data_IF_737287821998
#
_entry.id   IF_737287821998
#
_cell.length_a   1.000
_cell.length_b   1.000
_cell.length_c   1.000
_cell.angle_alpha   90.00
_cell.angle_beta   90.00
_cell.angle_gamma   90.00
#
_symmetry.space_group_name_H-M   'P 1'
#
loop_
_entity.id
_entity.type
_entity.pdbx_description
1 polymer ?
#
# COMPACT_ATOMS: atom_id res chain seq x y z
N UNK A 1 11.68 -24.48 -3.05
CA UNK A 1 12.04 -24.74 -4.27
C UNK A 1 11.44 -23.49 -5.38
N UNK A 2 12.40 -23.14 -5.56
CA UNK A 2 12.07 -22.16 -6.61
C UNK A 2 12.22 -22.89 -8.27
N UNK A 3 11.01 -22.30 -8.96
CA UNK A 3 11.13 -22.84 -10.32
C UNK A 3 10.69 -22.00 -11.17
N UNK A 4 11.47 -21.83 -12.14
CA UNK A 4 12.09 -20.70 -13.18
C UNK A 4 10.93 -21.52 -14.89
N UNK A 5 10.43 -20.56 -15.28
CA UNK A 5 10.22 -21.00 -16.55
C UNK A 5 10.76 -20.26 -17.66
N UNK A 6 10.61 -20.51 -19.13
CA UNK A 6 11.59 -19.87 -19.86
C UNK A 6 10.37 -20.31 -21.46
N UNK A 7 10.22 -19.33 -21.61
CA UNK A 7 9.38 -19.11 -23.13
C UNK A 7 10.67 -18.14 -24.00
N UNK A 8 10.39 -18.88 -25.55
CA UNK A 8 11.15 -18.30 -26.25
C UNK A 8 10.33 -17.25 -26.37
N UNK A 9 10.85 -16.65 -27.78
CA UNK A 9 10.16 -15.23 -27.94
C UNK A 9 9.69 -15.20 -29.38
N UNK A 10 9.57 -15.98 -29.93
CA UNK A 10 8.61 -16.36 -30.82
C UNK A 10 7.33 -16.63 -30.23
N UNK A 11 7.31 -17.76 -29.06
CA UNK A 11 5.92 -18.84 -28.64
C UNK A 11 5.26 -17.16 -27.66
N UNK A 12 6.38 -15.76 -26.71
CA UNK A 12 6.01 -15.19 -26.27
C UNK A 12 5.36 -14.23 -26.76
N UNK A 13 5.42 -13.75 -28.21
CA UNK A 13 4.81 -12.94 -28.96
C UNK A 13 3.49 -13.43 -29.63
N UNK A 14 3.44 -14.69 -29.59
CA UNK A 14 2.26 -15.69 -30.00
C UNK A 14 1.23 -15.44 -28.45
N UNK A 15 1.69 -16.05 -27.70
CA UNK A 15 1.37 -15.68 -26.41
C UNK A 15 0.64 -14.30 -25.70
N UNK A 16 1.48 -12.76 -26.28
CA UNK A 16 1.39 -11.79 -26.24
C UNK A 16 -0.36 -11.28 -26.49
N UNK A 17 -0.11 -11.97 -28.09
CA UNK A 17 -1.25 -11.88 -29.72
C UNK A 17 -2.29 -12.13 -28.87
N UNK A 18 -2.38 -13.25 -27.97
CA UNK A 18 -3.69 -13.90 -27.65
C UNK A 18 -4.22 -13.64 -26.65
N UNK A 19 -3.53 -13.38 -25.59
CA UNK A 19 -3.34 -12.49 -24.55
C UNK A 19 -4.47 -11.18 -24.86
N UNK A 20 -3.83 -9.97 -25.90
CA UNK A 20 -4.15 -9.16 -26.23
C UNK A 20 -5.63 -8.89 -27.53
N UNK A 21 -5.74 -10.28 -27.81
CA UNK A 21 -6.95 -10.65 -28.10
C UNK A 21 -8.23 -10.98 -27.44
N UNK A 22 -7.87 -11.68 -26.50
CA UNK A 22 -8.84 -12.19 -25.17
C UNK A 22 -8.84 -11.02 -24.21
N UNK A 23 -8.17 -9.89 -23.96
CA UNK A 23 -8.45 -8.94 -23.24
C UNK A 23 -8.06 -9.20 -21.35
N UNK A 24 -6.94 -9.98 -21.75
CA UNK A 24 -5.91 -10.29 -20.76
C UNK A 24 -4.66 -9.79 -20.60
N UNK A 25 -4.36 -9.67 -19.49
CA UNK A 25 -2.43 -9.50 -19.21
C UNK A 25 -1.80 -10.84 -19.60
N UNK A 26 -0.61 -10.86 -19.19
CA UNK A 26 0.21 -12.20 -19.97
C UNK A 26 0.27 -12.77 -18.33
N UNK A 27 0.43 -11.80 -16.69
CA UNK A 27 0.26 -12.21 -15.77
C UNK A 27 -1.05 -12.90 -15.15
N UNK A 28 -2.20 -11.98 -15.45
CA UNK A 28 -3.88 -13.11 -15.42
C UNK A 28 -3.21 -14.17 -15.76
N UNK A 29 -2.89 -14.10 -17.34
CA UNK A 29 -2.90 -15.85 -17.70
C UNK A 29 -2.03 -16.75 -17.18
N UNK A 30 -1.00 -16.31 -16.61
CA UNK A 30 -0.07 -17.15 -16.04
C UNK A 30 -0.09 -17.67 -14.50
N UNK A 31 -1.35 -16.85 -13.74
CA UNK A 31 -1.92 -16.87 -12.73
C UNK A 31 -3.16 -18.04 -12.48
N UNK A 32 -3.95 -17.73 -13.71
CA UNK A 32 -4.85 -18.75 -14.41
C UNK A 32 -4.37 -20.17 -14.54
N UNK A 33 -3.37 -20.18 -15.15
CA UNK A 33 -2.38 -21.47 -15.32
C UNK A 33 -1.80 -21.87 -14.64
N UNK A 34 -1.40 -21.22 -13.47
CA UNK A 34 -0.46 -21.33 -12.07
C UNK A 34 -1.80 -22.40 -11.02
N UNK A 35 -3.01 -21.81 -11.07
CA UNK A 35 -4.24 -21.82 -9.93
C UNK A 35 -4.78 -22.90 -10.60
N UNK A 36 -5.19 -23.32 -11.91
CA UNK A 36 -6.18 -23.96 -12.76
C UNK A 36 -5.72 -25.05 -13.17
N UNK A 37 -4.51 -24.85 -13.74
CA UNK A 37 -4.06 -26.29 -14.51
C UNK A 37 -3.13 -27.21 -13.86
N UNK A 38 -1.81 -26.46 -13.38
CA UNK A 38 -0.78 -27.04 -12.23
C UNK A 38 -1.14 -27.49 -10.92
N UNK A 39 -1.73 -25.91 -10.27
CA UNK A 39 -2.05 -26.45 -8.78
C UNK A 39 -3.31 -27.55 -8.70
N UNK A 40 -4.50 -27.29 -8.81
CA UNK A 40 -5.75 -27.87 -8.65
C UNK A 40 -5.61 -29.28 -9.21
N UNK A 41 -5.10 -29.79 -10.31
CA UNK A 41 -4.65 -31.12 -10.80
C UNK A 41 -3.92 -32.03 -9.65
N UNK A 42 -2.91 -30.94 -9.06
CA UNK A 42 -1.77 -31.66 -8.12
C UNK A 42 -2.47 -31.85 -7.02
N UNK A 43 -3.08 -30.51 -6.34
CA UNK A 43 -4.18 -30.61 -4.78
C UNK A 43 -5.43 -30.82 -5.13
N UNK A 44 -5.81 -32.31 -4.76
CA UNK A 44 -7.42 -32.40 -4.77
C UNK A 44 -7.98 -31.91 -3.00
N UNK A 45 -9.37 -31.57 -3.38
CA UNK A 45 -10.34 -31.14 -1.99
C UNK A 45 -9.72 -29.98 -1.02
N UNK A 46 -9.10 -29.42 -1.96
CA UNK A 46 -9.22 -27.92 -1.58
C UNK A 46 -10.54 -27.15 -1.61
N UNK A 47 -10.33 -26.19 -1.45
CA UNK A 47 -11.62 -25.10 -1.32
C UNK A 47 -11.28 -24.17 -2.23
N UNK A 48 -10.26 -23.72 -2.42
CA UNK A 48 -9.55 -22.36 -3.14
C UNK A 48 -8.35 -22.38 -3.34
N UNK A 49 -7.64 -21.67 -4.31
CA UNK A 49 -5.97 -21.27 -4.36
C UNK A 49 -6.38 -19.61 -3.47
N UNK A 50 -5.39 -19.24 -2.80
CA UNK A 50 -5.47 -17.68 -2.46
C UNK A 50 -3.97 -17.42 -3.64
N UNK A 51 -4.23 -16.22 -4.13
CA UNK A 51 -3.25 -15.86 -5.43
C UNK A 51 -2.33 -14.56 -4.76
N UNK A 52 -1.28 -14.57 -4.70
CA UNK A 52 -0.26 -12.67 -3.97
C UNK A 52 -0.41 -12.48 -5.95
N UNK A 53 -0.67 -11.57 -6.45
CA UNK A 53 -0.56 -11.13 -8.11
C UNK A 53 0.74 -9.97 -7.60
N UNK A 54 1.76 -9.89 -7.86
CA UNK A 54 2.97 -8.34 -7.80
C UNK A 54 2.76 -8.04 -9.11
N UNK A 55 2.24 -6.34 -9.22
CA UNK A 55 2.29 -5.33 -9.77
C UNK A 55 2.95 -4.37 -9.81
N UNK A 56 3.59 -3.47 -10.98
CA UNK A 56 4.98 -2.54 -10.60
C UNK A 56 3.65 -1.48 -11.60
N UNK A 57 4.23 -0.01 -10.02
CA UNK A 57 3.16 0.66 -10.01
C UNK A 57 3.94 2.49 -10.39
N UNK A 58 5.49 2.04 -10.83
CA UNK A 58 6.42 2.98 -11.43
C UNK A 58 6.12 3.74 -12.90
N UNK A 59 4.87 3.50 -13.39
CA UNK A 59 4.48 4.43 -14.48
C UNK A 59 3.56 5.33 -13.47
N UNK A 60 3.12 5.06 -12.43
CA UNK A 60 2.07 5.53 -11.32
C UNK A 60 3.03 6.65 -10.21
N UNK A 61 3.79 6.60 -9.99
CA UNK A 61 4.75 6.97 -9.17
C UNK A 61 5.37 8.66 -9.24
N UNK A 62 5.40 8.57 -10.74
CA UNK A 62 5.79 9.87 -11.60
C UNK A 62 7.39 9.67 -10.74
N UNK A 63 8.25 8.48 -10.66
CA UNK A 63 9.34 8.72 -10.23
C UNK A 63 10.09 8.42 -11.79
N UNK A 64 11.66 9.57 -11.51
CA UNK A 64 12.63 9.12 -12.38
C UNK A 64 13.10 7.82 -12.97
N UNK A 65 13.82 7.38 -14.12
CA UNK A 65 14.15 6.22 -14.49
C UNK A 65 15.00 6.13 -13.80
N UNK A 66 16.00 7.17 -13.45
CA UNK A 66 17.21 6.74 -12.68
C UNK A 66 17.31 6.61 -11.37
N UNK A 67 15.72 6.34 -10.46
CA UNK A 67 15.51 5.69 -9.34
C UNK A 67 15.44 4.33 -8.96
N UNK A 68 16.48 3.88 -8.50
CA UNK A 68 16.28 2.46 -7.68
C UNK A 68 15.07 2.99 -6.60
N UNK A 69 14.08 2.72 -6.70
CA UNK A 69 13.01 2.19 -5.60
C UNK A 69 12.37 1.28 -5.93
N UNK A 70 11.49 0.80 -5.02
CA UNK A 70 10.68 -0.71 -5.33
C UNK A 70 9.55 -0.15 -5.26
N UNK A 71 9.08 0.05 -6.58
CA UNK A 71 7.92 0.27 -6.85
C UNK A 71 6.98 -0.62 -7.48
N UNK A 72 7.16 -1.91 -6.50
CA UNK A 72 6.03 -2.96 -6.56
C UNK A 72 4.48 -2.93 -5.16
N UNK A 73 3.60 -3.18 -5.97
CA UNK A 73 2.56 -3.47 -5.13
C UNK A 73 2.25 -4.89 -5.38
N UNK A 74 1.29 -5.31 -4.40
CA UNK A 74 0.52 -6.57 -4.54
C UNK A 74 -1.15 -6.19 -4.03
N UNK A 75 -1.52 -7.68 -4.61
CA UNK A 75 -2.96 -7.94 -4.61
C UNK A 75 -3.40 -9.17 -4.09
N UNK A 76 -4.37 -9.32 -3.54
CA UNK A 76 -4.38 -11.05 -3.10
C UNK A 76 -6.26 -11.12 -3.71
N UNK A 77 -5.95 -12.54 -4.80
CA UNK A 77 -7.13 -12.91 -5.49
C UNK A 77 -7.56 -14.41 -4.86
N UNK A 78 -8.79 -14.55 -4.63
CA UNK A 78 -9.24 -15.93 -4.04
C UNK A 78 -9.79 -16.82 -5.85
N UNK A 79 -9.29 -17.99 -5.38
CA UNK A 79 -10.06 -18.68 -6.42
C UNK A 79 -10.71 -20.10 -6.38
N UNK A 80 -12.34 -20.03 -6.10
CA UNK A 80 -12.57 -21.11 -5.58
C UNK A 80 -12.52 -22.22 -5.99
N UNK A 81 -13.26 -22.97 -4.90
CA UNK A 81 -13.34 -24.73 -5.27
C UNK A 81 -13.81 -24.79 -7.04
N UNK A 82 -14.86 -24.24 -6.87
CA UNK A 82 -15.64 -24.11 -8.02
C UNK A 82 -15.47 -23.85 -9.34
N UNK A 83 -14.61 -22.79 -9.03
CA UNK A 83 -13.67 -22.25 -10.51
C UNK A 83 -12.88 -23.53 -10.95
N UNK A 84 -12.03 -23.53 -9.89
CA UNK A 84 -11.22 -25.13 -10.14
C UNK A 84 -11.63 -26.11 -10.71
N UNK A 85 -12.56 -26.39 -10.39
CA UNK A 85 -13.75 -27.86 -10.42
C UNK A 85 -13.94 -27.81 -12.07
N UNK A 86 -14.46 -26.39 -12.26
CA UNK A 86 -14.60 -26.33 -14.14
C UNK A 86 -13.60 -26.58 -15.39
N UNK A 87 -12.14 -26.30 -14.31
CA UNK A 87 -11.03 -26.49 -15.24
C UNK A 87 -10.78 -28.42 -15.20
N UNK A 88 -10.73 -28.74 -14.00
CA UNK A 88 -10.36 -30.03 -13.00
C UNK A 88 -11.09 -30.83 -14.35
N UNK A 89 -12.51 -30.45 -15.16
CA UNK A 89 -13.61 -31.42 -15.18
C UNK A 89 -13.03 -31.23 -17.14
N UNK A 90 -12.47 -30.32 -17.29
CA UNK A 90 -11.67 -30.58 -18.86
C UNK A 90 -10.31 -31.25 -19.30
N UNK A 91 -10.51 -31.66 -20.71
CA UNK A 91 -9.30 -32.08 -21.10
C UNK A 91 -8.39 -31.09 -21.35
N UNK A 92 -7.18 -31.49 -20.78
CA UNK A 92 -5.88 -30.45 -21.17
C UNK A 92 -5.52 -30.08 -22.29
N UNK A 93 -5.71 -28.77 -23.19
CA UNK A 93 -5.35 -28.05 -24.01
C UNK A 93 -6.78 -28.27 -24.79
N UNK A 94 -7.90 -28.53 -24.22
CA UNK A 94 -9.09 -28.52 -24.95
C UNK A 94 -9.63 -26.73 -25.19
N UNK A 95 -10.38 -26.31 -25.84
CA UNK A 95 -11.03 -25.32 -26.11
C UNK A 95 -11.51 -25.05 -24.83
N UNK A 96 -12.65 -25.85 -24.56
CA UNK A 96 -13.23 -25.52 -22.90
C UNK A 96 -12.32 -25.50 -21.70
N UNK A 97 -11.54 -25.85 -21.96
CA UNK A 97 -10.17 -25.39 -20.66
C UNK A 97 -9.54 -23.76 -20.96
N UNK A 98 -9.06 -23.69 -22.18
CA UNK A 98 -9.05 -22.23 -22.99
C UNK A 98 -10.02 -21.38 -22.28
N UNK A 99 -11.30 -21.50 -22.95
CA UNK A 99 -12.12 -20.10 -22.03
C UNK A 99 -12.31 -20.51 -20.54
N UNK A 100 -12.11 -21.13 -19.99
CA UNK A 100 -12.21 -20.96 -18.51
C UNK A 100 -10.85 -20.76 -18.24
N UNK A 101 -9.75 -20.35 -18.35
CA UNK A 101 -8.42 -20.06 -17.89
C UNK A 101 -8.25 -18.78 -18.74
N UNK A 102 -9.19 -18.22 -20.12
CA UNK A 102 -9.46 -17.00 -19.93
C UNK A 102 -10.60 -15.82 -19.25
N UNK A 103 -11.63 -16.67 -18.59
CA UNK A 103 -12.47 -16.11 -17.62
C UNK A 103 -12.32 -15.74 -16.12
N UNK A 104 -10.75 -16.79 -15.81
CA UNK A 104 -10.28 -16.85 -14.56
C UNK A 104 -8.92 -15.55 -14.72
N UNK A 105 -8.27 -15.93 -15.82
CA UNK A 105 -7.53 -14.67 -16.05
C UNK A 105 -7.90 -13.59 -16.34
N UNK A 106 -9.00 -12.74 -16.67
CA UNK A 106 -9.98 -11.99 -17.19
C UNK A 106 -10.12 -11.38 -15.83
N UNK A 107 -10.27 -12.34 -14.38
CA UNK A 107 -10.71 -12.11 -13.00
C UNK A 107 -9.53 -11.28 -12.91
N UNK A 108 -8.16 -11.85 -12.73
CA UNK A 108 -6.91 -11.49 -12.31
C UNK A 108 -6.98 -9.80 -13.35
N UNK A 109 -6.91 -9.96 -13.95
CA UNK A 109 -6.40 -8.60 -14.96
C UNK A 109 -7.25 -7.38 -14.82
N UNK A 110 -8.59 -7.81 -14.12
CA UNK A 110 -9.55 -6.43 -13.61
C UNK A 110 -9.21 -6.34 -12.70
N UNK A 111 -8.94 -7.32 -11.59
CA UNK A 111 -8.34 -6.84 -10.18
C UNK A 111 -7.01 -6.09 -9.85
N UNK A 112 -6.25 -6.30 -11.01
CA UNK A 112 -5.10 -5.43 -11.39
C UNK A 112 -5.10 -4.54 -11.84
N UNK A 113 -5.97 -4.00 -12.44
CA UNK A 113 -6.66 -3.05 -13.18
C UNK A 113 -7.26 -1.58 -12.24
N UNK A 114 -8.60 -2.80 -11.18
CA UNK A 114 -8.89 -1.69 -10.65
C UNK A 114 -8.06 -1.23 -9.69
N UNK A 115 -7.19 -1.48 -9.31
CA UNK A 115 -6.54 -2.02 -7.62
C UNK A 115 -4.99 -0.99 -8.39
N UNK A 116 -5.12 -0.61 -9.98
CA UNK A 116 -3.92 0.00 -10.66
C UNK A 116 -4.72 1.83 -10.54
N UNK A 117 -5.94 1.73 -11.14
CA UNK A 117 -6.98 2.98 -11.29
C UNK A 117 -7.49 3.60 -9.52
N UNK A 118 -6.95 2.88 -8.43
CA UNK A 118 -7.09 3.11 -6.94
C UNK A 118 -5.77 3.47 -6.27
N UNK A 119 -4.91 3.21 -7.72
CA UNK A 119 -3.53 3.32 -6.93
C UNK A 119 -3.61 5.04 -6.88
N UNK A 120 -2.96 6.06 -6.05
CA UNK A 120 -3.25 7.39 -6.12
C UNK A 120 -2.24 7.87 -7.51
N UNK A 121 -2.49 8.20 -8.35
CA UNK A 121 -2.13 8.49 -10.07
C UNK A 121 -1.52 9.80 -9.94
N UNK A 122 -0.28 9.93 -10.12
CA UNK A 122 0.00 11.23 -10.73
C UNK A 122 0.00 12.50 -9.63
N UNK A 123 0.27 11.84 -8.53
CA UNK A 123 0.35 13.17 -7.20
C UNK A 123 1.36 12.69 -6.36
N UNK A 124 2.81 12.61 -6.52
CA UNK A 124 3.31 12.36 -5.67
C UNK A 124 3.35 12.89 -4.10
N UNK A 125 2.54 11.64 -3.60
CA UNK A 125 2.78 12.44 -2.26
C UNK A 125 3.66 12.31 -1.36
N UNK A 126 4.74 13.48 -0.77
CA UNK A 126 6.05 13.31 -0.77
C UNK A 126 5.58 12.94 1.32
N UNK A 127 6.67 12.63 1.84
CA UNK A 127 6.65 12.17 3.47
C UNK A 127 7.49 13.34 3.70
N UNK A 128 7.28 14.38 5.19
CA UNK A 128 7.77 14.96 5.54
C UNK A 128 8.09 14.78 7.17
N UNK A 129 9.40 15.27 7.39
CA UNK A 129 9.39 15.42 8.89
C UNK A 129 8.95 17.02 9.17
N UNK A 130 7.96 16.68 10.05
CA UNK A 130 7.44 18.00 11.05
C UNK A 130 7.62 18.04 12.26
N UNK A 131 8.46 19.05 12.92
CA UNK A 131 8.82 19.70 14.32
C UNK A 131 7.61 20.53 14.26
N UNK A 132 7.38 20.59 15.31
CA UNK A 132 5.96 21.57 15.94
C UNK A 132 6.70 21.76 17.65
N UNK A 133 7.10 23.41 17.27
CA UNK A 133 7.55 23.20 19.08
C UNK A 133 6.07 24.04 19.38
N UNK A 134 6.26 23.87 20.93
CA UNK A 134 5.55 24.42 21.94
C UNK A 134 5.63 25.73 22.37
N UNK A 135 5.07 26.66 22.79
CA UNK A 135 4.57 28.04 22.24
C UNK A 135 5.44 28.15 24.39
N UNK A 136 6.14 28.86 24.65
CA UNK A 136 6.54 28.80 26.32
C UNK A 136 5.57 29.04 27.13
N UNK A 137 5.64 28.32 27.93
CA UNK A 137 4.30 28.39 29.13
C UNK A 137 2.89 28.11 28.05
N UNK A 138 2.98 27.17 27.36
CA UNK A 138 1.65 26.57 26.92
C UNK A 138 1.46 25.18 27.31
N UNK A 139 1.89 24.52 28.68
CA UNK A 139 2.05 23.40 28.74
C UNK A 139 1.20 23.15 29.31
N UNK A 140 0.59 23.45 30.19
CA UNK A 140 -0.95 23.27 31.16
C UNK A 140 -2.37 23.70 30.09
N UNK A 141 -2.33 24.56 29.12
CA UNK A 141 -3.60 23.87 28.09
C UNK A 141 -2.81 22.92 27.11
N UNK A 142 -1.94 22.49 27.07
CA UNK A 142 -1.70 21.23 25.80
C UNK A 142 -1.92 19.85 26.66
N UNK A 143 -2.37 19.94 27.97
CA UNK A 143 -2.19 18.91 28.97
C UNK A 143 -4.35 18.89 28.90
N UNK A 144 -4.72 20.49 28.91
CA UNK A 144 -6.13 20.61 28.55
C UNK A 144 -6.91 20.02 27.74
N UNK A 145 -6.16 20.02 26.22
CA UNK A 145 -7.07 20.45 25.45
C UNK A 145 -6.48 18.81 24.30
N UNK A 146 -5.05 17.72 25.11
CA UNK A 146 -4.69 16.73 24.52
C UNK A 146 -5.83 15.35 24.22
N UNK A 147 -6.78 15.41 25.12
CA UNK A 147 -8.06 14.57 24.72
C UNK A 147 -8.57 14.73 23.09
N UNK A 148 -8.98 16.07 23.51
CA UNK A 148 -9.27 16.68 21.99
C UNK A 148 -8.07 16.33 20.68
N UNK A 149 -7.39 16.81 21.03
CA UNK A 149 -6.07 16.46 20.04
C UNK A 149 -6.31 15.30 19.51
N UNK A 150 -5.65 14.49 20.42
CA UNK A 150 -6.12 12.84 19.89
C UNK A 150 -6.81 12.35 19.01
N UNK A 151 -7.65 13.13 19.55
CA UNK A 151 -9.81 12.16 18.92
C UNK A 151 -9.74 12.79 17.53
N UNK A 152 -9.22 14.30 17.33
CA UNK A 152 -9.08 14.90 16.10
C UNK A 152 -8.27 13.80 14.86
N UNK A 153 -6.59 14.06 15.55
CA UNK A 153 -5.86 13.31 15.40
C UNK A 153 -5.78 12.27 14.52
N UNK A 154 -7.31 11.44 14.74
CA UNK A 154 -7.45 9.96 14.34
C UNK A 154 -7.14 9.75 12.98
N UNK A 155 -8.45 11.12 12.81
CA UNK A 155 -9.46 10.51 11.26
C UNK A 155 -7.61 11.21 10.11
N UNK A 156 -6.77 11.72 10.64
CA UNK A 156 -5.74 11.75 9.73
C UNK A 156 -4.55 10.70 10.15
N UNK A 157 -4.73 10.05 10.77
CA UNK A 157 -4.03 8.60 10.76
C UNK A 157 -4.69 7.50 9.98
N UNK A 158 -6.10 7.40 9.99
CA UNK A 158 -6.90 7.00 9.22
C UNK A 158 -6.74 6.84 7.97
N UNK A 159 -6.95 8.12 7.42
CA UNK A 159 -6.77 8.82 6.12
C UNK A 159 -5.09 8.67 5.67
N UNK A 160 -4.44 7.98 6.00
CA UNK A 160 -3.22 7.94 5.69
C UNK A 160 -1.80 9.28 5.59
N UNK A 161 -2.78 10.41 6.67
CA UNK A 161 -1.76 11.75 6.21
C UNK A 161 -0.99 11.51 7.55
N UNK A 162 -0.96 11.04 8.62
CA UNK A 162 -0.02 10.69 9.29
C UNK A 162 0.06 9.41 9.56
N UNK A 163 1.70 8.98 9.16
CA UNK A 163 2.71 7.59 9.43
C UNK A 163 3.26 7.95 10.63
N UNK A 164 3.40 8.36 11.42
CA UNK A 164 4.02 8.32 12.53
C UNK A 164 4.07 9.73 13.78
N UNK A 165 3.48 9.64 14.94
CA UNK A 165 3.44 11.08 15.61
C UNK A 165 4.03 10.99 17.10
N UNK A 166 4.28 11.96 17.80
CA UNK A 166 4.19 11.78 19.28
C UNK A 166 4.81 13.37 20.35
N UNK A 167 4.98 13.14 21.45
CA UNK A 167 5.62 14.75 21.35
C UNK A 167 6.75 14.58 21.54
N UNK A 168 7.29 15.63 21.49
CA UNK A 168 8.73 16.14 21.45
C UNK A 168 9.40 16.13 22.97
N UNK A 169 10.52 15.86 23.66
CA UNK A 169 10.57 16.12 25.44
C UNK A 169 11.73 17.35 25.06
N UNK A 170 11.76 17.75 25.91
CA UNK A 170 12.73 18.65 26.64
C UNK A 170 13.10 18.63 27.83
N UNK A 171 14.23 17.44 28.50
CA UNK A 171 14.27 16.51 29.25
C UNK A 171 13.13 15.99 29.54
N UNK A 172 12.33 15.31 30.68
CA UNK A 172 11.45 14.88 30.47
C UNK A 172 9.98 15.55 30.26
N UNK A 173 10.09 16.71 30.10
CA UNK A 173 8.77 17.32 30.02
C UNK A 173 8.63 17.72 28.38
N UNK A 174 7.16 17.50 27.95
CA UNK A 174 6.71 17.68 26.17
C UNK A 174 6.74 19.08 25.98
N UNK A 175 7.57 19.30 24.89
CA UNK A 175 7.94 20.66 24.53
C UNK A 175 7.78 20.99 23.32
N UNK A 176 6.97 20.00 22.05
CA UNK A 176 6.90 20.14 21.03
C UNK A 176 5.97 18.74 20.54
N UNK A 177 6.02 18.61 19.02
CA UNK A 177 5.28 17.59 18.82
C UNK A 177 5.94 17.52 17.19
N UNK A 178 6.74 15.81 17.12
CA UNK A 178 7.19 15.28 16.11
C UNK A 178 6.43 14.21 15.44
N UNK A 179 6.09 14.59 14.12
CA UNK A 179 4.66 14.28 12.98
C UNK A 179 5.63 13.44 11.77
N UNK A 180 5.39 12.45 11.32
CA UNK A 180 5.73 11.98 9.93
C UNK A 180 5.04 11.61 8.89
N UNK A 181 4.17 13.19 8.63
CA UNK A 181 2.96 13.76 7.50
C UNK A 181 3.62 13.08 5.94
N UNK A 182 1.69 12.59 5.23
CA UNK A 182 2.21 12.21 4.09
C UNK A 182 1.44 13.13 3.09
N UNK A 183 1.94 14.05 2.35
CA UNK A 183 1.20 14.94 1.89
C UNK A 183 2.19 15.82 0.19
N UNK A 184 1.11 16.36 -0.55
CA UNK A 184 1.64 16.75 -2.11
C UNK A 184 2.73 18.16 -1.65
N UNK A 185 2.02 19.25 -0.77
CA UNK A 185 2.48 20.12 -0.43
C UNK A 185 2.79 20.45 1.00
N UNK A 186 4.18 21.61 1.33
CA UNK A 186 4.35 21.89 2.84
C UNK A 186 3.01 22.30 2.87
N UNK A 187 2.64 23.28 2.12
CA UNK A 187 0.72 24.05 2.45
C UNK A 187 0.09 23.55 2.71
N UNK A 188 -0.03 21.95 2.33
CA UNK A 188 -1.07 20.93 2.76
C UNK A 188 -0.83 20.61 4.05
N UNK A 189 0.41 20.72 4.41
CA UNK A 189 0.72 19.82 5.91
C UNK A 189 0.23 20.92 6.99
N UNK A 190 1.34 22.30 6.41
CA UNK A 190 0.46 23.29 7.20
C UNK A 190 -0.93 23.72 7.52
N UNK A 191 -1.85 23.78 6.31
CA UNK A 191 -3.00 23.67 6.44
C UNK A 191 -3.84 22.79 7.45
N UNK A 192 -3.23 21.88 7.40
CA UNK A 192 -3.81 20.53 8.82
C UNK A 192 -3.21 20.56 9.87
N UNK A 193 -1.94 21.81 10.07
CA UNK A 193 -1.50 21.92 11.31
C UNK A 193 -2.48 23.55 11.95
N UNK A 194 -2.96 23.88 11.19
CA UNK A 194 -3.06 25.35 11.50
C UNK A 194 -4.92 24.89 11.86
N UNK A 195 -5.22 23.75 11.42
CA UNK A 195 -6.79 23.27 11.88
C UNK A 195 -6.51 21.93 13.24
N UNK A 196 -5.63 22.11 13.56
CA UNK A 196 -5.37 21.56 14.79
C UNK A 196 -5.60 21.96 16.27
N UNK A 197 -6.42 21.12 17.18
CA UNK A 197 -6.85 22.22 18.26
C UNK A 197 -5.44 22.55 19.20
N UNK A 198 -4.16 22.28 18.78
CA UNK A 198 -3.13 22.70 19.61
C UNK A 198 -2.67 24.05 18.97
N UNK A 199 -2.49 24.04 17.52
CA UNK A 199 -2.63 25.26 16.72
C UNK A 199 -3.52 26.50 17.25
N UNK A 200 -5.25 25.79 17.20
CA UNK A 200 -6.47 26.98 18.20
C UNK A 200 -6.00 27.29 18.95
N UNK A 201 -5.62 26.98 19.90
CA UNK A 201 -5.54 27.42 21.34
C UNK A 201 -4.23 27.40 21.59
N UNK A 202 -3.39 27.73 21.05
CA UNK A 202 -2.13 28.36 20.83
C UNK A 202 -0.89 27.73 21.70
N UNK A 203 -1.13 26.80 21.81
CA UNK A 203 -0.24 25.34 22.06
C UNK A 203 1.23 25.32 21.38
N UNK A 204 0.74 24.83 19.89
CA UNK A 204 1.85 25.18 18.59
C UNK A 204 2.15 26.61 18.18
N UNK A 205 3.78 26.70 18.20
CA UNK A 205 4.24 27.77 17.23
C UNK A 205 4.67 27.42 16.49
N UNK A 206 3.26 27.73 15.47
CA UNK A 206 3.71 27.59 14.12
C UNK A 206 4.69 28.56 13.04
N UNK A 207 5.07 30.09 13.85
CA UNK A 207 6.36 30.44 13.24
C UNK A 207 7.58 29.72 13.25
N UNK A 208 7.65 28.61 14.15
CA UNK A 208 9.19 28.06 14.48
C UNK A 208 8.41 26.64 13.59
N UNK A 209 7.87 26.40 13.16
CA UNK A 209 7.52 24.66 12.95
C UNK A 209 8.37 24.90 11.85
N UNK A 210 9.10 23.16 11.75
CA UNK A 210 10.20 22.79 10.30
C UNK A 210 9.47 21.54 9.77
N UNK A 211 9.05 22.30 8.39
CA UNK A 211 8.28 20.96 7.20
C UNK A 211 9.75 20.23 6.60
N UNK A 212 9.92 19.28 6.53
CA UNK A 212 11.24 18.62 6.26
C UNK A 212 10.86 17.91 5.11
N UNK A 213 10.99 17.63 3.95
CA UNK A 213 11.23 16.77 2.96
C UNK A 213 12.12 15.40 3.25
N UNK A 214 11.23 14.72 3.23
CA UNK A 214 11.56 12.56 3.83
C UNK A 214 11.23 12.12 3.24
N UNK A 215 12.79 11.36 2.75
CA UNK A 215 12.90 10.51 1.66
C UNK A 215 13.27 8.75 2.83
N UNK A 216 12.27 8.27 3.07
CA UNK A 216 11.93 7.10 4.39
C UNK A 216 12.71 5.74 3.78
N UNK A 217 14.13 5.49 3.93
CA UNK A 217 14.36 4.39 3.54
C UNK A 217 13.72 2.86 4.13
N UNK A 218 13.73 3.14 5.35
CA UNK A 218 12.73 1.69 5.67
C UNK A 218 12.25 2.26 6.57
N UNK A 219 10.93 1.44 7.26
CA UNK A 219 9.78 1.30 7.72
C UNK A 219 9.25 0.23 8.18
N UNK A 220 9.21 -0.20 9.09
CA UNK A 220 8.61 -1.43 9.84
C UNK A 220 7.03 -1.28 10.08
N UNK A 221 6.32 -2.72 9.58
CA UNK A 221 4.64 -2.41 8.75
C UNK A 221 4.26 -3.28 10.16
N UNK A 222 4.55 -3.60 11.18
CA UNK A 222 4.11 -3.90 12.56
C UNK A 222 5.15 -3.30 13.66
N UNK A 223 4.57 -3.12 15.03
CA UNK A 223 5.31 -2.63 16.12
C UNK A 223 5.22 -3.99 16.60
N UNK A 224 6.66 -4.07 17.32
CA UNK A 224 6.75 -5.61 18.02
C UNK A 224 6.54 -5.56 19.47
N UNK A 225 5.53 -5.94 19.94
CA UNK A 225 4.75 -5.78 21.00
C UNK A 225 6.23 -6.37 22.37
N UNK A 226 7.27 -7.63 21.97
CA UNK A 226 8.05 -7.50 22.70
C UNK A 226 9.41 -7.09 22.33
N UNK A 227 9.45 -6.36 21.85
CA UNK A 227 10.51 -5.04 21.52
C UNK A 227 10.32 -4.21 22.36
N UNK A 228 9.39 -3.18 22.46
CA UNK A 228 8.32 -2.52 22.59
C UNK A 228 7.85 -2.22 23.73
N UNK A 229 7.50 -3.31 24.31
CA UNK A 229 6.56 -3.39 25.19
C UNK A 229 5.31 -3.14 25.08
N UNK A 230 4.26 -2.98 26.27
CA UNK A 230 3.06 -2.48 26.30
C UNK A 230 2.77 -0.69 26.44
N UNK A 231 4.08 -0.14 26.75
CA UNK A 231 4.02 1.66 27.07
C UNK A 231 4.38 2.49 25.70
N UNK A 232 4.46 1.72 24.92
CA UNK A 232 4.59 2.55 23.21
C UNK A 232 3.13 3.52 22.53
N UNK A 233 2.06 2.74 23.53
CA UNK A 233 0.80 3.39 22.92
C UNK A 233 0.03 4.21 23.79
N UNK A 234 0.06 5.64 23.52
CA UNK A 234 -0.56 6.56 24.10
C UNK A 234 0.45 7.08 25.53
#
# INVERSE_FOLDING_TARGET
MVRIFSISEEKLSIVLKTCKRSGITLTGLLHALICCTSLSRRVKGIPGIRAVTPFSVRKLTDVSEREIVNHISFLTTYVTGTDLGKITGSTLGSAVEEQHLVQVAQHFSNDIATKIEKFPHGKSLKEWIVLIPDVEGSFETRMRVRETHIKEMIKHIDSGLYQMGGGTLKGDQVGGSAIIARAKTEADVMDVLKADIYARSGVWDLDKVQIIPFKCVYRRTCVDEKIMGHLWKY
#
